data_IF_422684275093
#
_entry.id   IF_422684275093
#
_cell.length_a   1.000
_cell.length_b   1.000
_cell.length_c   1.000
_cell.angle_alpha   90.00
_cell.angle_beta   90.00
_cell.angle_gamma   90.00
#
_symmetry.space_group_name_H-M   'P 1'
#
loop_
_entity.id
_entity.type
_entity.pdbx_description
1 polymer ?
#
# COMPACT_ATOMS: atom_id res chain seq x y z
N UNK A 1 -17.20 9.15 -0.76
CA UNK A 1 -15.90 9.00 -0.98
C UNK A 1 -16.08 8.03 0.69
N UNK A 2 -16.14 6.16 0.69
CA UNK A 2 -16.11 5.51 1.72
C UNK A 2 -14.75 5.48 2.25
N UNK A 3 -14.53 6.07 3.50
CA UNK A 3 -13.49 6.18 3.98
C UNK A 3 -13.32 5.08 4.88
N UNK A 4 -12.45 4.10 3.86
CA UNK A 4 -11.80 2.39 4.54
C UNK A 4 -10.67 2.58 4.84
N UNK A 5 -10.79 2.33 6.20
CA UNK A 5 -9.40 1.96 7.34
C UNK A 5 -8.64 0.84 7.19
N UNK A 6 -8.42 0.82 5.43
CA UNK A 6 -7.54 -0.28 4.68
C UNK A 6 -5.91 -0.59 5.62
N UNK A 7 -5.55 0.48 4.91
CA UNK A 7 -3.89 1.08 5.14
C UNK A 7 -3.81 0.42 6.73
N UNK A 8 -4.47 1.01 7.82
CA UNK A 8 -3.96 0.58 8.92
C UNK A 8 -4.26 -0.56 9.55
N UNK A 9 -5.38 -1.58 8.38
CA UNK A 9 -5.62 -2.49 9.56
C UNK A 9 -4.42 -3.77 8.39
N UNK A 10 -3.77 -3.06 7.04
CA UNK A 10 -2.77 -4.18 6.68
C UNK A 10 -1.46 -3.81 7.25
N UNK A 11 -1.35 -2.98 8.17
CA UNK A 11 -0.07 -2.72 8.49
C UNK A 11 0.95 -1.70 7.97
N UNK A 12 0.43 -1.47 6.73
CA UNK A 12 1.47 -0.68 5.84
C UNK A 12 1.75 0.61 6.46
N UNK A 13 0.81 1.14 7.55
CA UNK A 13 1.24 2.26 8.58
C UNK A 13 2.45 2.01 9.40
N UNK A 14 2.57 0.95 9.66
CA UNK A 14 4.07 0.74 10.82
C UNK A 14 5.09 0.49 9.65
N UNK A 15 5.11 0.19 8.47
CA UNK A 15 6.31 0.28 7.62
C UNK A 15 6.94 1.73 6.93
N UNK A 16 5.58 3.00 6.93
CA UNK A 16 6.04 3.67 6.64
C UNK A 16 5.20 5.07 6.73
N UNK A 17 5.55 5.07 8.80
CA UNK A 17 5.16 5.89 9.57
C UNK A 17 4.86 6.96 8.59
N UNK A 18 4.52 8.29 8.83
CA UNK A 18 4.51 9.45 8.81
C UNK A 18 3.87 9.78 6.77
N UNK A 19 3.75 8.51 6.61
CA UNK A 19 3.08 8.81 4.71
C UNK A 19 1.33 9.64 5.07
N UNK A 20 1.44 10.39 4.16
CA UNK A 20 -0.12 11.01 3.61
C UNK A 20 -0.79 9.90 2.52
N UNK A 21 -2.05 9.75 2.91
CA UNK A 21 -2.09 8.33 2.04
C UNK A 21 -3.73 9.14 1.40
N UNK A 22 -3.93 8.17 0.35
CA UNK A 22 -5.45 8.35 -0.11
C UNK A 22 -5.25 6.80 -0.98
N UNK A 23 -6.26 6.39 -0.47
CA UNK A 23 -7.09 4.74 -0.74
C UNK A 23 -7.80 4.91 -1.26
N UNK A 24 -8.05 3.48 -1.98
CA UNK A 24 -9.41 3.59 -2.44
C UNK A 24 -9.67 2.29 -2.72
N UNK A 25 -10.63 1.75 -2.75
CA UNK A 25 -11.45 0.26 -2.67
C UNK A 25 -12.27 0.09 -3.45
N UNK A 26 -11.96 -0.78 -4.22
CA UNK A 26 -13.11 -1.25 -5.51
C UNK A 26 -13.69 -2.11 -4.87
N UNK A 27 -15.06 -1.83 -5.34
CA UNK A 27 -16.63 -3.01 -5.53
C UNK A 27 -16.19 -3.72 -6.88
N UNK A 28 -16.27 -5.27 -6.86
CA UNK A 28 -16.97 -6.28 -5.72
C UNK A 28 -15.41 -6.75 -4.56
N UNK A 29 -14.27 -6.34 -5.41
CA UNK A 29 -12.78 -6.23 -4.32
C UNK A 29 -11.78 -5.41 -5.68
N UNK A 30 -10.89 -5.83 -4.61
CA UNK A 30 -9.79 -4.32 -5.69
C UNK A 30 -9.01 -3.35 -4.48
N UNK A 31 -7.91 -3.15 -4.33
CA UNK A 31 -7.51 -2.09 -3.13
C UNK A 31 -6.52 -1.29 -3.80
N UNK A 32 -6.19 0.26 -3.36
CA UNK A 32 -5.01 1.06 -4.08
C UNK A 32 -4.43 1.87 -3.45
N UNK A 33 -3.45 1.97 -3.30
CA UNK A 33 -3.24 3.06 -2.13
C UNK A 33 -2.07 4.46 -2.98
N UNK A 34 -1.95 5.01 -2.79
CA UNK A 34 -0.72 6.30 -3.04
C UNK A 34 -0.24 6.50 -1.40
N UNK A 35 0.93 6.91 -1.72
CA UNK A 35 1.78 7.31 -0.17
C UNK A 35 2.43 8.33 -0.84
N UNK A 36 2.63 9.99 -0.06
CA UNK A 36 3.71 10.51 -0.19
C UNK A 36 4.32 10.82 1.44
N UNK A 37 5.59 10.95 1.26
CA UNK A 37 6.38 11.05 2.01
C UNK A 37 6.78 12.28 2.10
N UNK A 38 7.94 12.92 3.54
CA UNK A 38 8.40 14.27 3.18
C UNK A 38 9.56 13.79 1.80
N UNK A 39 10.43 15.46 1.62
CA UNK A 39 11.22 15.37 0.41
C UNK A 39 11.06 14.72 -1.00
N UNK A 40 9.57 14.31 -1.18
CA UNK A 40 9.17 14.06 -2.26
C UNK A 40 9.49 12.28 -2.53
N UNK A 41 9.33 12.34 -1.46
CA UNK A 41 9.15 10.47 -1.04
C UNK A 41 8.34 10.45 -1.52
N UNK A 42 7.76 9.21 -2.52
CA UNK A 42 6.35 7.98 -2.34
C UNK A 42 6.36 7.05 -2.52
N UNK A 43 5.21 6.57 -2.38
CA UNK A 43 5.17 4.66 -2.79
C UNK A 43 3.33 4.60 -3.41
N UNK A 44 3.40 3.34 -4.03
CA UNK A 44 2.13 3.15 -4.42
C UNK A 44 1.92 1.63 -4.08
N UNK A 45 1.09 1.28 -4.00
CA UNK A 45 0.26 -0.57 -3.58
C UNK A 45 -1.03 -0.91 -4.66
N UNK A 46 -0.99 -1.71 -5.41
CA UNK A 46 -2.70 -2.02 -6.35
C UNK A 46 -2.43 -3.56 -6.09
N UNK A 47 -3.81 -4.35 -5.55
CA UNK A 47 -4.05 -5.33 -5.41
C UNK A 47 -4.87 -5.81 -5.64
N UNK A 48 -4.93 -7.17 -6.73
CA UNK A 48 -5.75 -7.75 -7.55
C UNK A 48 -5.84 -8.95 -6.50
N UNK A 49 -7.05 -9.25 -5.57
CA UNK A 49 -7.37 -10.37 -4.42
C UNK A 49 -8.16 -11.67 -5.02
N UNK A 50 -8.25 -11.34 -6.68
CA UNK A 50 -9.24 -13.10 -6.89
C UNK A 50 -8.16 -13.86 -6.69
N UNK A 51 -8.48 -15.28 -6.13
CA UNK A 51 -7.91 -16.46 -5.77
C UNK A 51 -7.15 -16.99 -7.33
N UNK A 52 -7.86 -16.63 -8.28
CA UNK A 52 -7.01 -17.28 -10.00
C UNK A 52 -6.20 -16.56 -9.97
N UNK A 53 -5.65 -15.17 -9.68
CA UNK A 53 -5.07 -14.71 -10.60
C UNK A 53 -4.42 -13.65 -9.74
N UNK A 54 -4.48 -13.98 -8.28
CA UNK A 54 -3.74 -13.32 -7.20
C UNK A 54 -2.69 -11.97 -7.62
N UNK A 55 -2.49 -10.98 -7.47
CA UNK A 55 -1.27 -10.14 -7.49
C UNK A 55 -1.06 -8.76 -6.52
N UNK A 56 0.09 -8.29 -6.06
CA UNK A 56 0.44 -7.41 -5.90
C UNK A 56 1.20 -6.70 -6.28
N UNK A 57 1.67 -5.14 -6.65
CA UNK A 57 2.43 -4.60 -7.02
C UNK A 57 2.55 -3.58 -6.04
N UNK A 58 3.80 -3.27 -5.98
CA UNK A 58 4.41 -1.92 -4.82
C UNK A 58 5.78 -1.65 -5.90
N UNK A 59 5.30 -0.03 -5.89
CA UNK A 59 6.32 1.08 -6.03
C UNK A 59 6.67 1.54 -5.06
N UNK A 60 8.19 2.49 -5.05
CA UNK A 60 8.71 3.76 -4.31
C UNK A 60 10.34 4.24 -4.71
N UNK A 61 10.04 5.40 -4.55
CA UNK A 61 11.23 5.72 -4.95
C UNK A 61 12.06 6.46 -3.66
N UNK A 62 11.01 5.76 -2.36
CA UNK A 62 12.01 5.82 -0.97
C UNK A 62 13.47 5.18 -0.97
N UNK A 63 14.69 5.79 -0.53
CA UNK A 63 16.03 5.27 -0.74
C UNK A 63 15.94 4.14 0.57
N UNK A 64 16.68 2.77 -0.16
CA UNK A 64 16.69 1.60 0.70
C UNK A 64 16.63 1.93 1.97
N UNK A 65 15.29 1.16 3.10
CA UNK A 65 15.34 1.12 3.76
C UNK A 65 14.77 -0.62 3.68
N UNK A 66 15.32 -1.16 4.22
CA UNK A 66 15.07 -3.07 4.17
C UNK A 66 13.23 -3.07 3.84
N UNK A 67 12.58 -2.58 3.54
CA UNK A 67 11.29 -2.45 3.67
C UNK A 67 10.79 -3.52 2.44
N UNK A 68 10.94 -3.69 1.44
CA UNK A 68 10.46 -4.58 0.39
C UNK A 68 10.53 -6.38 0.83
N UNK A 69 11.63 -6.56 1.66
CA UNK A 69 11.10 -7.63 2.30
C UNK A 69 9.83 -7.77 3.58
N UNK A 70 9.48 -6.40 4.36
CA UNK A 70 8.21 -6.46 4.85
C UNK A 70 7.01 -6.83 4.44
N UNK A 71 6.63 -5.77 3.14
CA UNK A 71 5.88 -6.26 2.71
C UNK A 71 4.94 -7.47 1.89
N UNK A 72 5.89 -8.61 1.71
CA UNK A 72 5.78 -9.96 1.52
C UNK A 72 5.58 -10.62 2.43
N UNK A 73 5.80 -10.35 3.80
CA UNK A 73 5.46 -10.99 5.16
C UNK A 73 4.17 -10.52 5.29
N UNK A 74 3.53 -9.96 5.03
CA UNK A 74 1.98 -9.86 5.78
C UNK A 74 0.90 -9.84 5.08
N UNK A 75 1.00 -10.05 3.54
CA UNK A 75 0.19 -10.19 2.23
C UNK A 75 0.22 -11.30 2.12
#
# INVERSE_FOLDING_TARGET
MKIINKFQKSGIDKILPDAKIDEFLFEPCGYSINGLLPHGQYFTIHVTPEPNCSYVSFESNVPKVDQAQMLLREL
#
